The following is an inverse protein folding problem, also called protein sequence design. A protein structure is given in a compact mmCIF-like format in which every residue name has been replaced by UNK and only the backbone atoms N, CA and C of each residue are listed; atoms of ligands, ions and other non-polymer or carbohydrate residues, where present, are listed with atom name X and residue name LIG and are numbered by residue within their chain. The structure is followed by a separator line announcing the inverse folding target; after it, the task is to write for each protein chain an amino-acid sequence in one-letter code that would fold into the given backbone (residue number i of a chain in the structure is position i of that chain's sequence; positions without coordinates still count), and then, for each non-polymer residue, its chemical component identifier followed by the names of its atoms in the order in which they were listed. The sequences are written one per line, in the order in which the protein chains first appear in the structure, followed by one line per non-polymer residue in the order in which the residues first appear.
data_IF_553769984514
#
_entry.id   IF_553769984514
#
_cell.length_a   1.000
_cell.length_b   1.000
_cell.length_c   1.000
_cell.angle_alpha   90.00
_cell.angle_beta   90.00
_cell.angle_gamma   90.00
#
_symmetry.space_group_name_H-M   'P 1'
#
loop_
_entity.id
_entity.type
_entity.pdbx_description
1 polymer ?
#
# COMPACT_ATOMS: atom_id res chain seq x y z
N UNK A 1 -12.63 -7.89 11.83
CA UNK A 1 -11.22 -7.98 10.55
C UNK A 1 -11.98 -6.90 9.35
N UNK A 2 -11.57 -5.50 9.41
CA UNK A 2 -11.43 -4.12 9.04
C UNK A 2 -10.48 -4.82 7.84
N UNK A 3 -11.33 -4.93 6.68
CA UNK A 3 -10.48 -5.26 4.91
C UNK A 3 -9.81 -3.70 5.06
N UNK A 4 -8.66 -3.68 4.80
CA UNK A 4 -7.89 -2.83 4.61
C UNK A 4 -8.16 -2.17 2.87
N UNK A 5 -8.79 -2.58 1.75
CA UNK A 5 -9.09 -2.98 0.50
C UNK A 5 -9.81 -2.37 -0.52
N UNK A 6 -10.70 -1.47 0.54
CA UNK A 6 -11.71 -0.90 -0.95
C UNK A 6 -11.19 0.95 -1.33
N UNK A 7 -10.39 0.56 -2.11
CA UNK A 7 -10.32 1.97 -3.14
C UNK A 7 -11.30 1.74 -4.18
N UNK A 8 -12.50 2.85 -3.85
CA UNK A 8 -13.31 2.65 -4.62
C UNK A 8 -13.72 4.49 -4.65
N UNK A 9 -13.12 5.18 -6.09
CA UNK A 9 -14.02 5.98 -6.61
C UNK A 9 -13.66 7.46 -6.06
N UNK A 10 -12.56 7.62 -5.53
CA UNK A 10 -12.21 9.31 -5.14
C UNK A 10 -11.01 9.77 -5.89
N UNK A 11 -11.24 10.44 -6.70
CA UNK A 11 -10.08 11.50 -7.10
C UNK A 11 -9.35 12.07 -5.96
N UNK A 12 -8.62 11.73 -6.05
CA UNK A 12 -7.94 12.08 -4.38
C UNK A 12 -7.57 11.55 -3.16
N UNK A 13 -7.74 10.11 -2.95
CA UNK A 13 -7.76 9.30 -1.92
C UNK A 13 -6.20 8.98 -1.60
N UNK A 14 -5.52 9.53 -0.13
CA UNK A 14 -4.28 8.93 -0.01
C UNK A 14 -4.91 7.65 1.04
N UNK A 15 -3.51 6.44 0.76
CA UNK A 15 -3.66 5.74 1.51
C UNK A 15 -2.63 5.81 2.60
N UNK A 16 -3.10 5.20 3.61
CA UNK A 16 -2.28 5.29 5.35
C UNK A 16 -1.15 4.04 5.59
N UNK A 17 -0.17 3.86 4.51
CA UNK A 17 0.74 2.92 5.25
C UNK A 17 1.66 2.96 6.14
N UNK A 18 1.90 1.58 6.87
CA UNK A 18 2.89 1.45 8.03
C UNK A 18 4.28 1.35 7.47
N UNK A 19 5.37 1.16 7.96
CA UNK A 19 6.90 1.17 7.26
C UNK A 19 6.83 -0.26 7.01
N UNK A 20 6.07 -1.27 7.74
CA UNK A 20 6.51 -2.89 7.05
C UNK A 20 6.13 -3.06 5.58
N UNK A 21 4.92 -2.36 5.29
CA UNK A 21 4.86 -2.32 3.89
C UNK A 21 5.41 -1.66 3.05
N UNK A 22 6.16 -0.72 3.53
CA UNK A 22 7.57 0.13 2.52
C UNK A 22 8.49 -0.74 2.26
N UNK A 23 8.87 -1.96 3.66
CA UNK A 23 9.69 -2.09 3.48
C UNK A 23 9.19 -3.58 2.42
N UNK A 24 8.63 -4.10 2.81
CA UNK A 24 7.83 -5.29 1.99
C UNK A 24 7.70 -4.89 -0.12
N UNK A 25 7.67 -3.60 -0.03
CA UNK A 25 7.65 -3.31 -1.47
C UNK A 25 9.37 -3.25 -1.86
N UNK A 26 10.03 -2.47 -0.85
CA UNK A 26 11.38 -2.38 -1.63
C UNK A 26 12.54 -3.26 -1.13
N UNK A 27 11.76 -4.73 -0.46
CA UNK A 27 12.31 -5.84 -0.40
C UNK A 27 11.98 -6.89 -1.24
N UNK A 28 12.71 -7.33 -2.53
CA UNK A 28 12.11 -8.20 -3.67
C UNK A 28 11.95 -9.45 -2.96
N UNK A 29 12.38 -9.69 -1.54
CA UNK A 29 13.14 -11.53 -1.07
C UNK A 29 11.97 -11.17 -0.07
N UNK A 30 11.22 -10.14 0.29
CA UNK A 30 10.33 -10.19 1.46
C UNK A 30 8.94 -11.35 0.58
N UNK A 31 7.62 -12.39 1.50
CA UNK A 31 7.19 -12.78 1.00
C UNK A 31 5.78 -12.07 0.63
N UNK A 32 5.83 -10.92 0.90
CA UNK A 32 4.73 -9.96 0.99
C UNK A 32 4.78 -9.03 -0.83
N UNK A 33 6.18 -9.02 -1.14
CA UNK A 33 6.69 -8.23 -2.03
C UNK A 33 5.59 -7.96 -3.50
N UNK A 34 5.28 -9.65 -4.04
CA UNK A 34 4.21 -9.17 -5.05
C UNK A 34 3.14 -8.85 -4.79
N UNK A 35 2.71 -8.90 -3.52
CA UNK A 35 1.27 -8.62 -3.00
C UNK A 35 0.96 -6.89 -3.14
N UNK A 36 2.14 -6.64 -2.46
CA UNK A 36 2.71 -5.26 -2.36
C UNK A 36 2.26 -4.36 -4.00
N UNK A 37 3.25 -4.97 -4.45
CA UNK A 37 3.50 -4.64 -5.90
C UNK A 37 1.56 -4.22 -6.39
N UNK A 38 0.92 -5.65 -6.78
CA UNK A 38 -0.41 -5.80 -7.40
C UNK A 38 -1.26 -4.74 -6.90
N UNK A 39 -1.63 -4.60 -5.54
CA UNK A 39 -1.90 -3.66 -4.67
C UNK A 39 -1.58 -2.54 -5.15
N UNK A 40 -0.41 -1.91 -5.68
CA UNK A 40 0.03 -0.56 -5.95
C UNK A 40 -0.35 -0.08 -7.34
N UNK A 41 -0.62 -1.64 -8.52
CA UNK A 41 -0.60 -1.43 -9.89
C UNK A 41 -2.21 -0.99 -9.62
N UNK A 42 -2.79 -2.02 -9.19
CA UNK A 42 -4.87 -1.42 -8.92
C UNK A 42 -5.35 -0.22 -7.96
N UNK A 43 -4.31 0.70 -7.51
CA UNK A 43 -4.65 1.62 -6.64
C UNK A 43 -3.85 2.69 -7.13
N UNK A 44 -4.15 4.13 -8.31
CA UNK A 44 -3.35 4.45 -8.32
C UNK A 44 -3.72 6.03 -7.20
N UNK A 45 -3.26 5.90 -6.29
CA UNK A 45 -3.89 6.66 -5.45
C UNK A 45 -2.12 7.04 -4.48
N UNK A 46 -2.06 8.50 -4.18
CA UNK A 46 -0.67 8.68 -2.95
C UNK A 46 -0.81 7.88 -2.16
N UNK A 47 0.82 7.28 -1.71
CA UNK A 47 0.75 6.24 -0.31
C UNK A 47 1.41 7.47 0.87
N UNK A 48 0.61 7.81 1.74
CA UNK A 48 1.30 8.50 2.83
C UNK A 48 1.74 7.81 4.00
N UNK A 49 2.31 7.80 4.97
CA UNK A 49 3.54 7.39 6.04
C UNK A 49 3.52 8.66 7.02
N UNK A 50 3.28 8.23 8.11
CA UNK A 50 3.96 8.86 9.52
C UNK A 50 5.14 8.19 10.09
N UNK A 51 6.22 9.19 9.82
CA UNK A 51 7.45 8.97 10.27
C UNK A 51 7.61 9.80 12.09
N UNK A 52 7.47 8.32 12.89
CA UNK A 52 7.56 8.52 14.33
C UNK A 52 8.94 9.08 14.30
#
# INVERSE_FOLDING_TARGET
MLNVFDCKDYIDFSVLVNSRVLVALYNRCDRYHGQGVEFLGSCPSQLVTTVG
#
